data_IF_456860419380
#
_entry.id   IF_456860419380
#
_cell.length_a   1.000
_cell.length_b   1.000
_cell.length_c   1.000
_cell.angle_alpha   90.00
_cell.angle_beta   90.00
_cell.angle_gamma   90.00
#
_symmetry.space_group_name_H-M   'P 1'
#
loop_
_entity.id
_entity.type
_entity.pdbx_description
1 polymer ?
#
# COMPACT_ATOMS: atom_id res chain seq x y z
N UNK A 1 -26.68 28.40 87.41
CA UNK A 1 -27.78 29.01 86.44
C UNK A 1 -27.60 29.06 85.10
N UNK A 2 -28.01 28.25 84.39
CA UNK A 2 -28.24 27.63 83.01
C UNK A 2 -27.36 28.46 81.80
N UNK A 3 -26.64 26.98 81.12
CA UNK A 3 -27.55 26.31 79.85
C UNK A 3 -27.52 27.59 79.24
N UNK A 4 -27.17 27.61 77.22
CA UNK A 4 -26.92 26.35 76.60
C UNK A 4 -25.96 26.66 75.27
N UNK A 5 -24.90 26.10 74.62
CA UNK A 5 -24.94 25.50 73.57
C UNK A 5 -25.46 25.81 72.52
N UNK A 6 -24.21 25.90 71.35
CA UNK A 6 -24.21 25.38 69.84
C UNK A 6 -22.56 25.78 69.16
N UNK A 7 -22.56 24.58 68.60
CA UNK A 7 -20.95 23.84 67.78
C UNK A 7 -21.40 24.25 66.36
N UNK A 8 -20.07 24.26 65.52
CA UNK A 8 -19.92 24.04 64.04
C UNK A 8 -18.67 24.71 63.80
N UNK A 9 -17.38 23.95 63.54
CA UNK A 9 -17.51 22.64 62.49
C UNK A 9 -16.35 23.14 61.32
N UNK A 10 -15.17 23.01 61.33
CA UNK A 10 -14.38 22.43 59.94
C UNK A 10 -13.05 22.19 60.49
N UNK A 11 -12.92 20.88 60.01
CA UNK A 11 -11.28 20.38 59.87
C UNK A 11 -10.58 20.79 58.71
N UNK A 12 -9.96 21.36 58.76
CA UNK A 12 -9.03 21.20 57.21
C UNK A 12 -7.32 20.04 57.84
N UNK A 13 -7.38 19.54 56.89
CA UNK A 13 -6.66 18.25 56.52
C UNK A 13 -5.52 18.58 56.04
N UNK A 14 -4.40 17.96 56.53
CA UNK A 14 -3.16 17.88 56.36
C UNK A 14 -3.05 17.21 54.67
N UNK A 15 -2.17 18.15 53.60
CA UNK A 15 -2.07 17.00 52.13
C UNK A 15 -0.53 16.96 52.17
N UNK A 16 -0.12 15.55 52.36
CA UNK A 16 0.39 14.51 52.22
C UNK A 16 1.38 14.88 50.50
N UNK A 17 2.22 15.28 50.44
CA UNK A 17 3.00 15.48 48.67
C UNK A 17 3.25 13.84 48.73
N UNK A 18 2.47 12.80 47.46
CA UNK A 18 2.44 12.03 47.34
C UNK A 18 3.04 12.18 45.95
N UNK A 19 4.49 12.03 46.00
CA UNK A 19 5.07 11.81 44.50
C UNK A 19 4.80 11.09 43.92
N UNK A 20 3.90 11.28 42.64
CA UNK A 20 3.03 10.31 41.84
C UNK A 20 4.75 10.23 40.88
N UNK A 21 4.67 8.73 40.92
CA UNK A 21 5.31 8.26 39.74
C UNK A 21 4.31 8.13 38.64
N UNK A 22 4.82 8.76 37.59
CA UNK A 22 4.54 9.09 36.04
C UNK A 22 4.68 8.09 35.47
N UNK A 23 4.05 6.67 35.73
CA UNK A 23 3.60 5.56 34.60
C UNK A 23 3.63 5.97 33.32
N UNK A 24 5.10 6.27 32.23
CA UNK A 24 4.54 6.24 30.89
C UNK A 24 3.43 5.37 30.41
N UNK A 25 2.77 5.36 29.18
CA UNK A 25 1.96 5.16 28.87
C UNK A 25 2.83 3.69 28.25
N UNK A 26 2.35 2.63 27.95
CA UNK A 26 2.91 1.69 27.39
C UNK A 26 3.58 1.87 26.28
N UNK A 27 4.47 2.35 25.26
CA UNK A 27 5.09 2.20 24.05
C UNK A 27 4.08 1.65 23.16
N UNK A 28 3.05 2.29 22.02
CA UNK A 28 2.52 1.56 21.76
C UNK A 28 2.87 1.18 20.67
N UNK A 29 2.33 -0.67 20.44
CA UNK A 29 3.35 -1.39 20.03
C UNK A 29 3.55 -1.47 17.99
N UNK A 30 4.66 -1.32 18.07
CA UNK A 30 5.63 -0.91 16.49
C UNK A 30 4.59 -1.52 15.69
N UNK A 31 4.33 -0.93 14.55
CA UNK A 31 3.80 -1.09 13.31
C UNK A 31 5.01 -1.42 12.34
N UNK A 32 5.05 -2.44 12.01
CA UNK A 32 6.74 -3.35 10.92
C UNK A 32 5.99 -3.29 9.91
N UNK A 33 6.33 -3.00 8.99
CA UNK A 33 6.68 -3.60 7.68
C UNK A 33 8.08 -4.70 7.05
N UNK A 34 7.69 -6.18 6.95
CA UNK A 34 8.61 -7.01 6.35
C UNK A 34 8.43 -7.28 5.26
N UNK A 35 9.63 -6.64 4.23
CA UNK A 35 9.79 -7.78 2.43
C UNK A 35 10.18 -8.91 2.93
N UNK A 36 9.40 -9.57 2.18
CA UNK A 36 9.78 -11.37 1.98
C UNK A 36 10.52 -11.70 0.68
N UNK A 37 9.92 -10.88 -0.17
CA UNK A 37 10.61 -10.87 -1.76
C UNK A 37 10.17 -9.48 -2.40
N UNK A 38 11.23 -9.64 -3.09
CA UNK A 38 10.58 -8.55 -4.90
C UNK A 38 11.16 -8.93 -6.02
N UNK A 39 10.16 -8.96 -6.76
CA UNK A 39 10.91 -9.56 -7.95
C UNK A 39 10.35 -8.66 -9.32
N UNK A 40 11.17 -8.11 -10.49
CA UNK A 40 10.42 -8.12 -11.75
C UNK A 40 8.93 -9.01 -12.17
N UNK A 41 7.88 -8.65 -11.95
CA UNK A 41 6.46 -9.15 -12.91
C UNK A 41 5.96 -8.52 -14.14
N UNK A 42 4.57 -9.10 -14.39
CA UNK A 42 3.61 -7.91 -15.59
C UNK A 42 2.40 -8.73 -14.94
N UNK A 43 1.95 -7.71 -14.92
CA UNK A 43 0.52 -7.60 -14.28
C UNK A 43 -0.32 -7.52 -15.16
N UNK A 44 -0.85 -9.00 -15.80
CA UNK A 44 -1.66 -9.53 -16.54
C UNK A 44 -3.36 -9.42 -16.47
N UNK A 45 -3.16 -8.87 -15.06
CA UNK A 45 -4.83 -8.09 -14.86
C UNK A 45 -5.27 -6.57 -15.27
N UNK A 46 -4.53 -6.16 -15.48
CA UNK A 46 -4.38 -4.90 -16.01
C UNK A 46 -3.54 -4.41 -17.47
N UNK A 47 -4.57 -4.98 -18.37
CA UNK A 47 -3.79 -4.12 -19.62
C UNK A 47 -3.82 -3.06 -19.47
N UNK A 48 -2.87 -2.23 -20.27
CA UNK A 48 -2.91 -1.04 -20.45
C UNK A 48 -3.81 -0.59 -21.63
N UNK A 49 -3.33 -1.44 -22.82
CA UNK A 49 -3.76 -1.10 -23.85
C UNK A 49 -4.00 -2.36 -25.03
N UNK A 50 -4.60 -2.17 -25.98
CA UNK A 50 -5.28 -3.07 -27.01
C UNK A 50 -5.09 -2.79 -28.64
N UNK A 51 -4.35 -3.55 -29.35
CA UNK A 51 -4.79 -2.86 -30.89
C UNK A 51 -4.89 -4.75 -31.86
N UNK A 52 -5.96 -4.47 -32.41
CA UNK A 52 -6.30 -5.53 -33.31
C UNK A 52 -6.32 -5.27 -34.82
N UNK A 53 -5.30 -6.24 -35.70
CA UNK A 53 -5.34 -6.07 -37.10
C UNK A 53 -5.53 -7.98 -38.00
N UNK A 54 -6.10 -8.18 -39.43
CA UNK A 54 -5.77 -8.71 -39.55
C UNK A 54 -4.52 -9.41 -39.65
N UNK A 55 -4.55 -11.00 -40.25
CA UNK A 55 -3.18 -11.35 -40.67
C UNK A 55 -2.59 -10.50 -41.60
N UNK A 56 -1.23 -10.81 -41.32
CA UNK A 56 -0.26 -10.04 -42.41
C UNK A 56 -0.24 -7.96 -41.70
N UNK A 57 -0.80 -7.35 -41.59
CA UNK A 57 -1.19 -6.25 -41.05
C UNK A 57 -0.56 -5.99 -39.69
N UNK A 58 0.38 -4.47 -39.51
CA UNK A 58 1.14 -4.48 -38.41
C UNK A 58 0.06 -3.45 -37.72
N UNK A 59 0.05 -4.17 -36.23
CA UNK A 59 -0.47 -3.53 -35.16
C UNK A 59 0.52 -2.99 -34.46
N UNK A 60 0.30 -1.40 -33.57
CA UNK A 60 1.22 -0.69 -33.02
C UNK A 60 0.75 -0.09 -31.90
N UNK A 61 1.06 -0.02 -30.63
CA UNK A 61 0.52 0.58 -29.52
C UNK A 61 1.84 1.39 -29.02
N UNK A 62 1.53 2.81 -29.30
CA UNK A 62 2.54 3.72 -29.22
C UNK A 62 2.16 5.25 -28.53
N UNK A 63 1.90 4.76 -26.94
CA UNK A 63 1.68 5.57 -26.03
C UNK A 63 1.87 6.30 -24.90
N UNK A 64 1.71 7.24 -24.00
CA UNK A 64 2.10 6.77 -22.71
C UNK A 64 0.31 6.73 -21.97
N UNK A 65 0.20 5.33 -20.73
CA UNK A 65 -0.72 4.88 -20.26
C UNK A 65 -0.57 5.14 -18.68
N UNK A 66 -1.89 5.28 -18.29
CA UNK A 66 -1.97 5.27 -16.66
C UNK A 66 -2.24 3.51 -16.07
N UNK A 67 -0.79 3.45 -15.61
CA UNK A 67 -0.73 1.95 -14.55
C UNK A 67 -0.77 1.80 -13.50
N UNK A 68 -1.85 1.03 -13.11
CA UNK A 68 -2.50 0.95 -11.85
C UNK A 68 -1.69 0.49 -10.77
N UNK A 69 -1.50 1.19 -9.61
CA UNK A 69 0.01 0.77 -8.28
C UNK A 69 -1.02 -0.07 -7.42
N UNK A 70 -0.58 -1.30 -7.23
CA UNK A 70 -1.75 -2.12 -5.99
C UNK A 70 -0.65 -1.69 -4.99
N UNK A 71 -1.56 -1.70 -3.72
CA UNK A 71 -0.76 -1.90 -2.40
C UNK A 71 -1.73 -2.50 -1.21
N UNK A 72 -1.80 -3.47 -0.79
CA UNK A 72 -2.48 -4.09 -0.03
C UNK A 72 -2.05 -3.93 1.35
N UNK A 73 -2.91 -3.54 2.54
CA UNK A 73 -3.38 -2.99 3.56
C UNK A 73 -3.50 -3.96 4.69
N UNK A 74 -3.40 -4.24 5.89
CA UNK A 74 -3.80 -5.05 7.05
C UNK A 74 -3.70 -4.03 8.09
N UNK A 75 -4.84 -4.32 9.63
CA UNK A 75 -4.71 -3.65 10.75
C UNK A 75 -4.83 -2.31 10.91
N UNK A 76 -5.25 -1.70 9.67
CA UNK A 76 -5.85 0.06 9.78
C UNK A 76 -4.85 0.48 9.13
N UNK A 77 -3.37 0.19 8.95
CA UNK A 77 -2.33 0.69 8.04
C UNK A 77 -2.65 1.73 7.26
N UNK A 78 -2.33 3.32 6.68
CA UNK A 78 -2.56 3.72 5.84
C UNK A 78 -1.49 3.19 4.70
N UNK A 79 -2.03 3.18 3.22
CA UNK A 79 -1.37 3.26 2.11
C UNK A 79 -0.03 3.89 2.00
N UNK A 80 -0.08 4.92 2.38
CA UNK A 80 1.21 5.92 2.56
C UNK A 80 2.00 5.74 3.46
N UNK A 81 1.77 4.87 4.36
CA UNK A 81 2.23 4.18 5.07
C UNK A 81 3.60 3.23 4.55
N UNK A 82 2.40 2.32 4.50
CA UNK A 82 3.25 1.47 3.74
C UNK A 82 4.50 1.25 2.75
N UNK A 83 3.31 2.39 1.90
CA UNK A 83 4.58 2.98 0.69
C UNK A 83 5.86 3.40 0.99
N UNK A 84 5.83 4.17 2.27
CA UNK A 84 6.71 5.00 2.38
C UNK A 84 7.85 3.68 3.11
N UNK A 85 7.27 2.42 3.64
CA UNK A 85 8.44 1.63 4.56
C UNK A 85 8.78 0.97 2.96
N UNK A 86 8.09 0.57 1.90
CA UNK A 86 8.39 -0.21 0.71
C UNK A 86 9.09 0.57 -0.10
N UNK A 87 9.67 2.13 0.17
CA UNK A 87 10.05 2.72 -0.75
C UNK A 87 9.68 2.90 -2.10
N UNK A 88 8.40 3.31 -2.46
CA UNK A 88 7.38 3.33 -3.30
C UNK A 88 6.37 4.34 -3.17
N UNK A 89 5.97 4.48 -4.33
CA UNK A 89 5.14 5.56 -4.63
C UNK A 89 3.73 5.17 -3.87
N UNK A 90 3.23 6.55 -3.09
CA UNK A 90 1.75 6.02 -2.30
C UNK A 90 0.82 6.36 -3.31
N UNK A 91 0.72 7.25 -4.56
CA UNK A 91 0.01 7.69 -5.87
C UNK A 91 -1.13 5.97 -6.13
N UNK A 92 -2.06 6.47 -6.66
CA UNK A 92 -3.03 5.13 -7.27
C UNK A 92 -2.17 4.68 -8.73
N UNK A 93 -1.80 5.56 -9.76
CA UNK A 93 -1.30 5.24 -11.01
C UNK A 93 0.27 5.35 -11.01
N UNK A 94 0.77 5.03 -12.03
CA UNK A 94 2.04 5.27 -12.86
C UNK A 94 1.71 5.96 -14.64
N UNK A 95 2.69 6.81 -14.91
CA UNK A 95 2.52 6.95 -17.00
C UNK A 95 3.54 6.18 -16.84
N UNK A 96 3.43 5.01 -17.63
CA UNK A 96 3.99 4.32 -18.64
C UNK A 96 4.08 4.47 -20.48
N UNK A 97 5.24 4.57 -20.60
CA UNK A 97 5.09 4.66 -22.14
C UNK A 97 5.42 3.23 -22.64
N UNK A 98 4.36 2.99 -23.55
CA UNK A 98 4.23 1.99 -24.12
C UNK A 98 4.82 2.07 -25.65
N UNK A 99 5.63 1.07 -25.75
CA UNK A 99 5.99 1.12 -27.98
C UNK A 99 6.15 -0.61 -27.90
N UNK A 100 5.11 -0.66 -28.37
CA UNK A 100 4.81 -2.22 -28.98
C UNK A 100 4.31 -2.36 -30.48
N UNK A 101 5.05 -3.20 -31.29
CA UNK A 101 4.44 -2.55 -32.80
C UNK A 101 4.92 -4.57 -33.20
N UNK A 102 4.01 -4.98 -33.72
CA UNK A 102 3.85 -6.81 -34.42
C UNK A 102 3.18 -6.63 -35.67
N UNK A 103 3.62 -7.38 -35.97
CA UNK A 103 2.83 -8.56 -37.65
C UNK A 103 1.97 -9.29 -37.02
N UNK A 104 0.83 -9.19 -37.47
CA UNK A 104 -0.06 -10.00 -36.64
C UNK A 104 -0.06 -11.38 -37.92
N UNK A 105 -0.08 -12.81 -36.65
CA UNK A 105 0.16 -13.98 -37.53
C UNK A 105 -1.07 -14.31 -37.78
N UNK A 106 -1.20 -14.86 -38.88
CA UNK A 106 -2.52 -15.85 -39.16
C UNK A 106 -3.23 -16.58 -37.87
N UNK A 107 -3.29 -16.75 -37.07
CA UNK A 107 -3.74 -17.30 -35.64
C UNK A 107 -3.54 -16.14 -34.77
N UNK A 108 -3.74 -15.31 -34.41
CA UNK A 108 -3.37 -14.14 -33.56
C UNK A 108 -4.08 -12.95 -34.27
N UNK A 109 -5.58 -12.78 -33.97
CA UNK A 109 -5.99 -11.15 -33.91
C UNK A 109 -5.69 -9.63 -33.16
N UNK A 110 -4.77 -9.82 -32.05
CA UNK A 110 -5.04 -9.00 -31.39
C UNK A 110 -3.70 -8.98 -30.61
N UNK A 111 -2.72 -7.73 -29.90
CA UNK A 111 -1.51 -7.36 -29.72
C UNK A 111 -2.12 -6.87 -28.38
N UNK A 112 -1.92 -7.09 -27.15
CA UNK A 112 -2.14 -6.74 -25.88
C UNK A 112 -1.34 -6.30 -24.98
N UNK A 113 -0.93 -4.82 -24.36
CA UNK A 113 0.14 -4.45 -23.63
C UNK A 113 -0.23 -4.56 -22.16
N UNK A 114 1.01 -4.87 -21.48
CA UNK A 114 0.68 -4.80 -20.11
C UNK A 114 1.68 -4.38 -19.49
N UNK A 115 1.65 -3.64 -18.09
CA UNK A 115 2.91 -3.11 -17.18
C UNK A 115 3.52 -4.28 -16.92
N UNK A 116 4.83 -4.13 -16.79
CA UNK A 116 6.05 -4.18 -16.01
C UNK A 116 6.64 -3.86 -14.98
N UNK A 117 6.80 -4.60 -13.84
CA UNK A 117 7.52 -3.30 -13.12
C UNK A 117 7.78 -4.48 -11.86
N UNK A 118 7.76 -4.13 -10.48
CA UNK A 118 7.95 -4.32 -9.30
C UNK A 118 6.92 -4.72 -8.46
N UNK A 119 7.16 -6.48 -8.35
CA UNK A 119 6.04 -6.51 -7.46
C UNK A 119 6.76 -6.78 -5.91
N UNK A 120 6.45 -6.93 -4.68
CA UNK A 120 6.82 -6.79 -3.52
C UNK A 120 5.48 -7.91 -3.14
N UNK A 121 6.34 -8.70 -1.91
CA UNK A 121 5.40 -9.28 -0.92
C UNK A 121 6.23 -9.11 0.57
N UNK A 122 5.08 -8.90 1.00
CA UNK A 122 5.98 -8.07 2.76
C UNK A 122 4.34 -8.71 3.65
N UNK A 123 4.70 -8.65 5.06
CA UNK A 123 4.09 -8.82 5.98
C UNK A 123 4.05 -7.38 6.82
N UNK A 124 2.76 -7.40 7.22
CA UNK A 124 2.50 -6.09 8.52
C UNK A 124 2.58 -6.35 9.79
N UNK A 125 3.23 -6.47 10.76
CA UNK A 125 3.27 -6.93 11.99
C UNK A 125 2.73 -5.55 13.07
N UNK A 126 1.84 -5.37 13.39
CA UNK A 126 0.86 -4.52 14.12
C UNK A 126 0.39 -5.50 16.10
N UNK A 127 0.62 -4.75 17.09
CA UNK A 127 0.58 -4.97 17.92
C UNK A 127 0.90 -6.28 18.32
N UNK A 128 1.67 -7.21 17.95
CA UNK A 128 2.36 -7.95 18.13
C UNK A 128 1.72 -9.30 17.35
N UNK A 129 0.92 -9.08 16.56
CA UNK A 129 -0.16 -9.70 15.18
C UNK A 129 0.31 -9.50 14.28
N UNK A 130 0.95 -10.45 13.41
CA UNK A 130 1.67 -10.52 12.26
C UNK A 130 0.35 -10.89 10.86
N UNK A 131 0.22 -10.03 10.15
CA UNK A 131 -0.54 -10.28 8.38
C UNK A 131 -0.49 -11.71 8.16
N UNK A 132 -0.95 -12.09 7.50
CA UNK A 132 -0.75 -12.99 6.07
C UNK A 132 0.28 -12.45 4.93
N UNK A 133 0.68 -12.89 4.18
CA UNK A 133 1.41 -12.42 2.79
C UNK A 133 0.98 -11.38 1.89
N UNK A 134 1.53 -10.35 1.64
CA UNK A 134 0.56 -9.02 1.45
C UNK A 134 1.38 -8.80 0.51
N UNK A 135 0.59 -8.20 -0.97
CA UNK A 135 1.42 -7.77 -2.29
C UNK A 135 1.17 -6.28 -2.22
N UNK A 136 2.15 -5.64 -3.31
CA UNK A 136 2.50 -4.41 -3.59
C UNK A 136 2.81 -4.95 -5.27
N UNK A 137 2.27 -4.16 -5.90
CA UNK A 137 2.84 -3.86 -7.72
C UNK A 137 3.09 -2.18 -8.24
N UNK A 138 4.43 -1.94 -8.20
CA UNK A 138 5.03 -0.71 -8.56
C UNK A 138 5.36 -0.89 -9.75
N UNK A 139 4.17 -0.19 -11.18
CA UNK A 139 4.92 -0.44 -12.38
C UNK A 139 6.01 0.35 -12.50
N UNK A 140 6.64 0.29 -13.39
CA UNK A 140 8.23 0.96 -14.05
C UNK A 140 7.89 1.54 -15.52
N UNK A 141 8.30 2.79 -15.35
CA UNK A 141 7.80 3.61 -16.46
C UNK A 141 8.43 3.57 -18.10
N UNK A 142 9.12 2.35 -18.00
CA UNK A 142 9.38 2.14 -19.48
C UNK A 142 9.56 0.57 -19.49
N UNK A 143 8.75 0.14 -18.68
CA UNK A 143 8.65 -1.49 -18.59
C UNK A 143 7.11 -1.58 -19.10
N UNK A 144 7.32 -2.56 -20.21
CA UNK A 144 5.83 -2.74 -20.74
C UNK A 144 6.30 -4.46 -21.53
N UNK A 145 5.19 -5.52 -21.27
CA UNK A 145 5.04 -6.65 -22.11
C UNK A 145 4.41 -6.82 -22.61
N UNK A 146 4.69 -7.22 -23.88
CA UNK A 146 3.25 -7.13 -25.40
C UNK A 146 3.24 -8.50 -25.76
N UNK A 147 1.85 -8.78 -25.40
CA UNK A 147 1.82 -10.76 -26.32
C UNK A 147 0.39 -10.42 -27.23
N UNK A 148 0.68 -12.02 -27.95
CA UNK A 148 -0.27 -11.71 -29.10
C UNK A 148 -1.14 -12.72 -28.57
N UNK A 149 -2.34 -12.17 -28.97
CA UNK A 149 -3.76 -13.62 -28.24
C UNK A 149 -4.39 -13.67 -29.69
N UNK A 150 -4.89 -15.47 -29.38
CA UNK A 150 -5.82 -15.63 -30.55
C UNK A 150 -7.32 -14.80 -30.51
#
# INVERSE_FOLDING_TARGET
MNIRKLAAGFIAMASVLVGGVVVAPPASAATVVRVLSSNSNINFNNPLATCSAPAGFTCTISKSYAATRTINVAFGVSRSFVSAQLGISSATTRSVTVSCSKVMPPNRSRLVAYPAGRQIFYTITSNGQTSGTLMAFEPEPASVACFLYA
#
